data_IF_375750965553
#
_entry.id   IF_375750965553
#
_cell.length_a   1.000
_cell.length_b   1.000
_cell.length_c   1.000
_cell.angle_alpha   90.00
_cell.angle_beta   90.00
_cell.angle_gamma   90.00
#
_symmetry.space_group_name_H-M   'P 1'
#
loop_
_entity.id
_entity.type
_entity.pdbx_description
1 polymer ?
#
# COMPACT_ATOMS: atom_id res chain seq x y z
N UNK A 1 -6.72 -4.48 17.88
CA UNK A 1 -6.95 -5.55 17.25
C UNK A 1 -6.39 -6.35 16.22
N UNK A 2 -5.96 -7.37 16.33
CA UNK A 2 -5.47 -8.17 14.87
C UNK A 2 -6.47 -8.38 13.73
N UNK A 3 -5.62 -8.37 12.58
CA UNK A 3 -6.22 -9.19 11.81
C UNK A 3 -6.67 -10.60 12.11
N UNK A 4 -6.03 -11.57 12.78
CA UNK A 4 -6.73 -12.71 12.87
C UNK A 4 -7.85 -12.57 14.14
N UNK A 5 -8.31 -11.57 14.97
CA UNK A 5 -8.74 -11.72 15.74
C UNK A 5 -10.59 -10.85 14.81
N UNK A 6 -10.23 -10.21 13.96
CA UNK A 6 -11.53 -9.86 13.19
C UNK A 6 -11.48 -11.01 12.07
N UNK A 7 -10.87 -12.06 11.70
CA UNK A 7 -11.63 -12.61 10.53
C UNK A 7 -12.90 -13.35 10.69
N UNK A 8 -13.61 -12.68 9.18
CA UNK A 8 -15.12 -13.51 9.28
C UNK A 8 -14.91 -14.81 8.72
N UNK A 9 -14.15 -14.63 7.64
CA UNK A 9 -13.76 -15.91 6.62
C UNK A 9 -12.51 -16.13 6.03
N UNK A 10 -12.22 -17.36 5.00
CA UNK A 10 -10.91 -17.31 4.39
C UNK A 10 -11.13 -17.62 3.17
N UNK A 11 -10.89 -17.53 2.02
CA UNK A 11 -10.73 -18.05 0.46
C UNK A 11 -10.61 -18.97 0.43
N UNK A 12 -10.85 -19.93 -0.25
CA UNK A 12 -10.37 -21.15 -0.48
C UNK A 12 -9.56 -21.23 -1.44
N UNK A 13 -8.10 -21.98 -1.67
CA UNK A 13 -7.11 -21.71 -2.70
C UNK A 13 -7.85 -22.25 -3.86
N UNK A 14 -7.82 -22.15 -4.73
CA UNK A 14 -7.80 -22.53 -6.29
C UNK A 14 -6.66 -23.50 -6.53
N UNK A 15 -5.48 -23.06 -6.36
CA UNK A 15 -4.58 -23.44 -6.21
C UNK A 15 -3.65 -23.93 -4.89
N UNK A 16 -3.54 -25.21 -4.38
CA UNK A 16 -3.45 -25.19 -2.72
C UNK A 16 -1.80 -25.22 -2.62
N UNK A 17 -1.16 -26.05 -3.68
CA UNK A 17 0.20 -25.84 -4.14
C UNK A 17 0.62 -24.49 -3.89
N UNK A 18 0.52 -23.39 -4.75
CA UNK A 18 1.17 -22.18 -4.92
C UNK A 18 0.84 -21.46 -3.24
N UNK A 19 -0.54 -21.35 -3.09
CA UNK A 19 -0.83 -20.80 -1.66
C UNK A 19 0.36 -21.52 -0.42
N UNK A 20 0.66 -22.71 -0.40
CA UNK A 20 1.68 -23.53 1.15
C UNK A 20 3.13 -22.84 0.23
N UNK A 21 3.17 -22.85 -0.95
CA UNK A 21 4.54 -21.88 -1.40
C UNK A 21 4.83 -20.32 -0.81
N UNK A 22 3.98 -19.72 -0.91
CA UNK A 22 4.20 -18.67 -0.85
C UNK A 22 3.99 -18.10 0.38
N UNK A 23 3.32 -19.24 1.72
CA UNK A 23 4.08 -19.07 2.90
C UNK A 23 5.33 -19.21 3.39
N UNK A 24 6.38 -20.12 2.65
CA UNK A 24 7.44 -19.98 2.68
C UNK A 24 8.49 -18.17 3.06
N UNK A 25 7.42 -17.81 2.17
CA UNK A 25 7.80 -15.90 2.07
C UNK A 25 7.17 -15.28 2.67
N UNK A 26 6.70 -15.80 3.63
CA UNK A 26 5.57 -15.06 5.01
C UNK A 26 6.33 -15.79 6.17
N UNK A 27 7.43 -15.66 6.36
CA UNK A 27 8.05 -16.49 7.75
C UNK A 27 6.94 -15.85 9.03
N UNK A 28 6.50 -16.44 9.65
CA UNK A 28 5.72 -16.03 11.27
C UNK A 28 4.16 -15.60 11.07
N UNK A 29 3.75 -16.03 9.83
CA UNK A 29 2.27 -16.22 9.65
C UNK A 29 1.92 -17.51 9.99
N UNK A 30 0.49 -17.62 11.12
CA UNK A 30 0.41 -19.10 11.47
C UNK A 30 -1.41 -18.85 11.75
N UNK A 31 -1.99 -19.74 11.95
CA UNK A 31 -3.02 -20.07 12.74
C UNK A 31 -4.22 -19.66 11.26
N UNK A 32 -5.24 -18.69 11.89
CA UNK A 32 -6.01 -18.95 10.50
C UNK A 32 -5.63 -17.50 9.66
N UNK A 33 -4.81 -16.66 10.45
CA UNK A 33 -3.89 -15.70 9.19
C UNK A 33 -3.09 -16.53 7.85
N UNK A 34 -2.18 -17.73 8.38
CA UNK A 34 -1.79 -17.87 7.55
C UNK A 34 -2.49 -19.16 6.63
N UNK A 35 -3.83 -19.28 6.76
CA UNK A 35 -4.95 -20.17 6.25
C UNK A 35 -5.32 -18.92 4.92
N UNK A 36 -5.38 -17.43 5.60
CA UNK A 36 -6.07 -16.73 4.88
C UNK A 36 -4.90 -16.59 3.19
N UNK A 37 -3.88 -16.34 3.74
CA UNK A 37 -2.99 -15.97 2.89
C UNK A 37 -2.60 -17.19 2.06
N UNK A 38 -2.87 -18.77 2.42
CA UNK A 38 -2.51 -19.35 1.89
C UNK A 38 -3.63 -19.65 0.56
N UNK A 39 -4.94 -19.26 1.30
CA UNK A 39 -6.16 -19.14 0.28
C UNK A 39 -6.01 -18.09 -0.82
N UNK A 40 -5.67 -17.11 -0.39
CA UNK A 40 -5.47 -15.54 -0.87
C UNK A 40 -4.60 -16.02 -2.26
N UNK A 41 -3.14 -16.35 -1.83
CA UNK A 41 -1.79 -16.45 -2.74
C UNK A 41 -2.35 -17.78 -3.43
N UNK A 42 -3.19 -18.66 -3.07
CA UNK A 42 -3.45 -20.36 -3.90
C UNK A 42 -4.41 -19.41 -5.20
N UNK A 43 -4.77 -18.42 -4.74
CA UNK A 43 -6.50 -18.06 -5.75
C UNK A 43 -6.30 -16.63 -6.69
N UNK A 44 -5.24 -15.88 -6.48
CA UNK A 44 -4.44 -14.53 -6.87
C UNK A 44 -3.39 -14.49 -7.38
N UNK A 45 -2.09 -15.12 -8.68
CA UNK A 45 -0.87 -14.45 -8.30
C UNK A 45 -0.32 -13.43 -8.34
N UNK A 46 -0.92 -12.33 -8.49
CA UNK A 46 -1.04 -11.07 -7.54
C UNK A 46 -0.72 -11.36 -6.41
N UNK A 47 -1.43 -11.30 -5.53
CA UNK A 47 -1.43 -11.65 -4.31
C UNK A 47 -0.02 -12.45 -3.68
N UNK A 48 -0.18 -13.76 -4.37
CA UNK A 48 1.06 -14.65 -4.22
C UNK A 48 2.53 -13.84 -4.31
N UNK A 49 2.63 -13.15 -5.62
CA UNK A 49 3.55 -12.49 -5.91
C UNK A 49 3.96 -11.25 -4.70
N UNK A 50 2.63 -10.58 -4.60
CA UNK A 50 3.09 -9.51 -3.10
C UNK A 50 3.35 -10.34 -1.36
N UNK A 51 2.75 -11.51 -1.82
CA UNK A 51 3.63 -12.19 -0.16
C UNK A 51 4.89 -12.69 -0.09
N UNK A 52 5.15 -13.23 -2.18
CA UNK A 52 6.91 -13.13 -2.32
C UNK A 52 7.84 -12.20 -1.57
N UNK A 53 7.11 -11.04 -2.41
CA UNK A 53 7.64 -9.60 -1.83
C UNK A 53 8.06 -9.35 -0.89
N UNK A 54 6.82 -8.69 -0.01
CA UNK A 54 6.44 -8.45 1.72
C UNK A 54 6.14 -9.00 2.49
N UNK A 55 6.53 -10.44 2.52
CA UNK A 55 5.79 -11.04 3.79
C UNK A 55 7.00 -11.13 4.97
N UNK A 56 7.92 -10.85 4.76
CA UNK A 56 8.65 -10.31 6.21
C UNK A 56 8.04 -9.39 6.59
N UNK A 57 7.55 -8.22 6.03
CA UNK A 57 6.75 -7.06 6.73
C UNK A 57 5.42 -7.27 7.42
N UNK A 58 4.73 -8.61 6.92
CA UNK A 58 3.09 -8.73 6.14
C UNK A 58 3.07 -9.26 8.14
N UNK A 59 3.84 -10.32 8.46
CA UNK A 59 3.67 -10.68 10.21
C UNK A 59 3.64 -9.42 11.11
N UNK A 60 3.95 -8.05 11.11
CA UNK A 60 4.03 -7.06 11.78
C UNK A 60 2.72 -6.55 11.31
N UNK A 61 2.41 -6.65 10.16
CA UNK A 61 1.13 -5.80 9.35
C UNK A 61 0.15 -6.44 9.73
N UNK A 62 -0.15 -7.37 10.00
CA UNK A 62 -1.28 -8.43 10.50
C UNK A 62 -1.54 -8.30 11.98
N UNK A 63 -0.60 -7.70 12.88
CA UNK A 63 -1.11 -7.52 14.44
C UNK A 63 -2.19 -6.10 14.93
N UNK A 64 -1.38 -5.48 13.55
CA UNK A 64 -1.99 -4.28 13.47
C UNK A 64 -2.16 -3.33 12.59
N UNK A 65 -3.22 -3.47 11.41
CA UNK A 65 -3.02 -3.53 9.84
C UNK A 65 -3.08 -1.70 9.76
N UNK A 66 -4.36 -1.25 10.65
CA UNK A 66 -4.78 0.47 10.79
C UNK A 66 -2.97 0.98 10.52
N UNK A 67 -2.38 0.70 12.40
CA UNK A 67 -1.16 0.89 11.97
C UNK A 67 0.23 0.95 11.43
N UNK A 68 -0.25 -0.18 10.63
CA UNK A 68 0.79 -0.31 9.19
C UNK A 68 0.85 0.59 8.20
N UNK A 69 -0.63 0.91 8.13
CA UNK A 69 -0.59 1.75 6.40
C UNK A 69 -0.34 3.51 7.15
N UNK A 70 -0.58 3.59 8.68
CA UNK A 70 -0.10 5.16 9.27
C UNK A 70 1.62 4.92 8.98
N UNK A 71 2.08 3.80 9.27
CA UNK A 71 3.73 3.91 9.10
C UNK A 71 3.60 3.75 7.87
N UNK A 72 3.37 3.35 6.68
CA UNK A 72 4.23 3.64 5.34
C UNK A 72 3.19 4.89 5.18
N UNK A 73 2.40 5.50 5.32
CA UNK A 73 2.24 6.79 5.05
C UNK A 73 3.40 7.33 5.87
N UNK A 74 3.70 7.67 6.99
CA UNK A 74 4.82 8.31 7.76
C UNK A 74 6.10 8.04 7.09
N UNK A 75 6.74 6.99 7.00
CA UNK A 75 7.75 6.70 6.06
C UNK A 75 7.78 7.45 4.70
N UNK A 76 6.70 7.08 4.05
CA UNK A 76 6.68 8.31 2.71
C UNK A 76 7.24 9.29 2.83
N UNK A 77 6.73 10.28 3.65
CA UNK A 77 6.35 12.06 4.10
C UNK A 77 7.99 12.15 4.56
N UNK A 78 8.60 11.17 5.12
CA UNK A 78 10.07 11.23 5.79
C UNK A 78 10.93 10.86 4.52
N UNK A 79 10.73 9.99 3.21
CA UNK A 79 11.21 9.57 2.66
C UNK A 79 12.31 10.66 1.28
N UNK A 80 13.43 10.69 1.33
CA UNK A 80 14.12 11.58 0.44
C UNK A 80 13.52 11.80 -1.25
N UNK A 81 13.48 12.08 -2.22
CA UNK A 81 13.13 12.65 -3.29
C UNK A 81 13.95 11.27 -3.94
N UNK A 82 15.27 11.22 -4.02
CA UNK A 82 15.89 10.20 -4.79
C UNK A 82 15.96 9.13 -4.44
N UNK A 83 15.35 8.76 -3.08
CA UNK A 83 15.01 7.44 -3.04
C UNK A 83 13.17 7.08 -2.66
N UNK A 84 12.38 8.05 -3.10
CA UNK A 84 10.83 7.85 -3.45
C UNK A 84 10.37 7.29 -4.04
N UNK A 85 10.81 6.94 -5.65
CA UNK A 85 10.44 6.14 -6.91
C UNK A 85 10.00 4.90 -6.32
N UNK A 86 11.43 4.12 -6.01
CA UNK A 86 11.33 2.70 -5.27
C UNK A 86 10.58 2.63 -3.98
N UNK A 87 11.05 3.64 -3.17
CA UNK A 87 9.53 3.18 -1.86
C UNK A 87 8.11 3.38 -2.12
N UNK A 88 7.81 4.46 -2.84
CA UNK A 88 6.05 4.21 -3.57
C UNK A 88 5.84 3.09 -4.11
N UNK A 89 7.11 2.21 -4.88
CA UNK A 89 6.53 1.33 -5.75
C UNK A 89 6.70 -0.15 -4.44
N UNK A 90 7.66 -0.01 -3.05
CA UNK A 90 7.29 -0.67 -2.09
C UNK A 90 5.93 -0.63 -1.37
N UNK A 91 5.69 1.01 -0.65
CA UNK A 91 4.92 1.12 -0.12
C UNK A 91 3.25 0.49 -1.20
N UNK A 92 2.82 0.42 -2.68
CA UNK A 92 2.07 -0.12 -2.78
C UNK A 92 1.72 -1.27 -2.82
N UNK A 93 3.01 -2.19 -2.94
CA UNK A 93 2.80 -3.70 -3.16
C UNK A 93 2.20 -3.45 -1.36
N UNK A 94 2.11 -2.97 -0.49
CA UNK A 94 2.17 -3.47 0.83
C UNK A 94 0.72 -3.19 1.35
N UNK A 95 0.18 -1.49 0.78
CA UNK A 95 -1.02 -1.41 0.62
C UNK A 95 -1.85 -1.95 0.16
N UNK A 96 -1.33 -3.05 -1.09
CA UNK A 96 -2.80 -3.73 -1.89
C UNK A 96 -2.35 -5.27 -0.94
N UNK A 97 -0.93 -5.62 -0.77
CA UNK A 97 -1.35 -6.97 0.35
C UNK A 97 -2.34 -6.93 1.56
N UNK A 98 -2.19 -6.03 1.84
CA UNK A 98 -2.96 -5.81 3.52
C UNK A 98 -4.13 -5.58 3.13
N UNK A 99 -4.85 -4.46 2.23
CA UNK A 99 -6.09 -4.10 2.36
C UNK A 99 -6.71 -5.51 1.00
N UNK A 100 -6.04 -6.31 0.55
CA UNK A 100 -6.86 -7.46 -0.36
C UNK A 100 -6.80 -8.60 0.98
N UNK A 101 -5.78 -8.56 1.62
CA UNK A 101 -6.46 -9.75 2.87
C UNK A 101 -7.28 -9.41 3.58
N UNK A 102 -7.00 -8.40 4.10
CA UNK A 102 -8.48 -7.79 4.90
C UNK A 102 -9.67 -7.39 3.86
N UNK A 103 -10.10 -7.36 2.53
CA UNK A 103 -11.00 -7.71 2.19
C UNK A 103 -11.44 -8.97 1.99
N UNK A 104 -10.45 -9.90 1.19
CA UNK A 104 -10.46 -11.25 1.67
C UNK A 104 -11.05 -12.29 3.02
N UNK A 105 -10.51 -11.51 4.14
CA UNK A 105 -10.77 -12.17 5.55
C UNK A 105 -12.04 -11.59 6.01
N UNK A 106 -12.89 -10.41 4.92
CA UNK A 106 -14.27 -10.06 5.88
C UNK A 106 -13.50 -9.34 6.78
N UNK A 107 -12.38 -8.55 6.78
CA UNK A 107 -12.03 -7.95 8.27
C UNK A 107 -12.18 -6.37 8.15
N UNK A 108 -12.23 -5.55 7.22
CA UNK A 108 -12.68 -4.41 6.09
C UNK A 108 -14.22 -4.30 5.59
N UNK A 109 -14.80 -3.41 5.69
CA UNK A 109 -15.75 -2.88 4.81
C UNK A 109 -15.27 -2.21 3.43
N UNK A 110 -16.28 -2.38 2.36
CA UNK A 110 -15.86 -2.16 1.75
C UNK A 110 -15.41 -0.40 0.69
N UNK A 111 -15.76 -0.10 1.55
CA UNK A 111 -15.64 1.53 2.09
C UNK A 111 -14.29 1.93 2.84
N UNK A 112 -13.92 1.45 3.69
CA UNK A 112 -12.82 0.98 4.36
C UNK A 112 -11.53 0.70 3.33
N UNK A 113 -11.75 0.08 2.75
CA UNK A 113 -10.70 -0.93 1.76
C UNK A 113 -10.70 0.25 1.15
N UNK A 114 -11.55 1.09 0.23
CA UNK A 114 -11.46 1.76 -1.08
C UNK A 114 -10.85 3.19 -0.37
N UNK A 115 -11.15 3.64 0.42
CA UNK A 115 -10.88 4.80 1.28
C UNK A 115 -9.26 4.94 1.81
N UNK A 116 -8.76 3.50 2.10
CA UNK A 116 -7.28 3.09 2.25
C UNK A 116 -6.29 3.22 1.04
N UNK A 117 -7.17 2.51 -0.31
CA UNK A 117 -6.25 3.02 -1.29
C UNK A 117 -6.59 4.40 -2.02
N UNK A 118 -7.49 5.11 -1.70
CA UNK A 118 -7.67 6.53 -2.43
C UNK A 118 -6.64 7.23 -1.50
N UNK A 119 -6.45 7.39 -0.59
CA UNK A 119 -5.63 7.95 0.96
C UNK A 119 -4.30 7.52 0.28
N UNK A 120 -3.34 6.43 0.19
CA UNK A 120 -2.51 6.12 -0.25
C UNK A 120 -2.29 6.77 -1.52
N UNK A 121 -3.08 6.53 -2.35
CA UNK A 121 -2.85 7.29 -3.77
C UNK A 121 -3.07 8.56 -4.12
N UNK A 122 -3.47 9.35 -3.27
CA UNK A 122 -3.54 10.57 -2.92
C UNK A 122 -2.16 10.88 -2.31
N UNK A 123 -1.94 10.53 -1.45
CA UNK A 123 -0.62 10.66 -0.70
C UNK A 123 0.71 10.46 -2.00
N UNK A 124 0.72 9.44 -2.74
CA UNK A 124 1.69 9.20 -3.83
C UNK A 124 1.90 10.32 -4.59
N UNK A 125 0.91 10.44 -5.23
CA UNK A 125 0.39 11.58 -6.00
C UNK A 125 1.02 12.84 -5.50
N UNK A 126 0.54 13.45 -4.29
CA UNK A 126 1.19 14.25 -3.34
C UNK A 126 2.75 14.25 -3.66
N UNK A 127 3.35 13.39 -3.04
CA UNK A 127 4.88 13.39 -3.05
C UNK A 127 5.68 13.19 -4.35
N UNK A 128 5.43 12.55 -5.19
CA UNK A 128 5.54 11.96 -6.43
C UNK A 128 5.47 13.57 -7.29
N UNK A 129 4.49 14.79 -6.81
CA UNK A 129 4.57 15.46 -7.75
C UNK A 129 5.75 16.91 -6.92
N UNK A 130 5.80 17.11 -6.09
CA UNK A 130 6.80 17.70 -5.14
C UNK A 130 8.57 16.95 -5.21
N UNK A 131 8.43 16.22 -5.38
CA UNK A 131 9.51 15.55 -5.98
C UNK A 131 10.28 16.03 -7.32
N UNK A 132 9.08 15.77 -8.25
CA UNK A 132 9.59 16.41 -9.62
C UNK A 132 9.40 17.84 -9.67
N UNK A 133 8.88 18.89 -8.84
CA UNK A 133 8.89 20.16 -8.86
C UNK A 133 10.29 20.56 -8.18
N UNK A 134 10.62 19.50 -7.09
CA UNK A 134 11.90 20.20 -6.41
C UNK A 134 13.06 19.94 -7.59
N UNK A 135 13.24 19.15 -8.35
CA UNK A 135 14.31 18.89 -9.56
C UNK A 135 14.25 20.48 -10.30
N UNK A 136 13.26 20.89 -10.84
CA UNK A 136 12.64 21.53 -11.87
C UNK A 136 13.31 23.19 -11.13
N UNK A 137 12.44 23.45 -10.08
CA UNK A 137 13.08 24.16 -8.53
C UNK A 137 14.38 24.47 -8.55
N UNK A 138 15.35 23.28 -8.60
CA UNK A 138 16.62 23.75 -8.40
C UNK A 138 17.53 23.51 -9.69
N UNK A 139 16.79 23.35 -11.09
CA UNK A 139 17.57 23.42 -12.07
C UNK A 139 17.39 25.02 -12.66
N UNK A 140 16.27 25.76 -12.20
CA UNK A 140 15.33 27.41 -12.55
C UNK A 140 15.36 26.76 -13.66
N UNK A 141 14.10 25.78 -13.13
CA UNK A 141 13.29 25.80 -14.54
C UNK A 141 11.55 26.34 -14.53
N UNK A 142 11.65 26.57 -13.19
CA UNK A 142 10.41 27.42 -12.46
C UNK A 142 10.52 28.92 -12.24
N UNK A 143 10.12 29.87 -13.76
CA UNK A 143 10.71 30.78 -13.03
C UNK A 143 9.92 31.70 -11.88
N UNK A 144 10.34 32.43 -10.94
CA UNK A 144 9.69 33.07 -9.77
C UNK A 144 9.51 32.10 -8.62
N UNK A 145 9.84 31.19 -8.70
CA UNK A 145 9.37 29.83 -7.82
C UNK A 145 10.61 29.43 -7.31
N UNK A 146 10.72 29.25 -5.73
CA UNK A 146 12.24 29.10 -4.70
C UNK A 146 11.76 27.69 -4.26
N UNK A 147 12.57 27.27 -3.39
CA UNK A 147 12.52 25.93 -2.28
C UNK A 147 11.15 26.00 -1.85
N UNK A 148 10.60 27.01 -1.29
CA UNK A 148 9.78 27.47 -0.16
C UNK A 148 8.37 26.55 -0.99
N UNK A 149 8.51 27.21 -2.31
CA UNK A 149 7.12 27.00 -2.94
C UNK A 149 6.78 25.66 -3.11
N UNK A 150 7.90 24.76 -3.08
CA UNK A 150 7.61 23.32 -3.40
C UNK A 150 6.47 22.71 -2.82
N UNK A 151 6.60 23.13 -1.27
CA UNK A 151 5.28 22.72 -0.24
C UNK A 151 4.09 22.66 -0.81
N UNK A 152 3.56 23.94 -1.42
CA UNK A 152 2.51 23.84 -2.01
C UNK A 152 2.20 24.12 -3.34
N UNK A 153 3.26 22.57 -4.45
CA UNK A 153 2.99 22.36 -5.35
C UNK A 153 3.24 23.73 -6.24
N UNK A 154 4.41 24.59 -5.86
CA UNK A 154 5.20 25.80 -6.94
C UNK A 154 4.26 25.94 -7.90
N UNK A 155 2.29 26.03 -7.27
CA UNK A 155 1.50 26.56 -8.23
C UNK A 155 0.75 25.64 -9.51
N UNK A 156 1.62 24.23 -9.37
CA UNK A 156 1.08 23.09 -9.99
C UNK A 156 -0.37 22.38 -9.35
N UNK A 157 -1.39 22.25 -9.96
CA UNK A 157 -2.58 21.56 -9.85
C UNK A 157 -2.88 20.11 -10.19
N UNK A 158 -3.30 19.13 -9.30
CA UNK A 158 -3.93 17.90 -9.99
C UNK A 158 -5.09 17.85 -9.65
N UNK A 159 -6.40 17.40 -10.36
CA UNK A 159 -7.26 16.98 -10.48
C UNK A 159 -7.53 15.67 -10.41
N UNK A 160 -8.12 14.90 -9.11
CA UNK A 160 -8.61 13.09 -9.27
C UNK A 160 -9.59 13.03 -10.21
N UNK A 161 -9.47 12.06 -10.66
CA UNK A 161 -11.28 12.41 -11.63
C UNK A 161 -11.36 10.72 -11.27
N UNK A 162 -12.40 9.92 -11.86
CA UNK A 162 -13.33 9.42 -11.61
C UNK A 162 -13.38 8.54 -10.46
N UNK A 163 -12.80 7.02 -10.15
CA UNK A 163 -12.95 6.30 -8.73
C UNK A 163 -12.20 6.97 -7.55
N UNK A 164 -10.91 7.38 -8.08
CA UNK A 164 -9.83 8.19 -7.24
C UNK A 164 -10.75 9.78 -6.79
N UNK A 165 -11.35 10.46 -7.26
CA UNK A 165 -12.34 11.40 -7.23
C UNK A 165 -13.20 11.69 -6.54
N UNK A 166 -13.92 10.64 -6.33
CA UNK A 166 -15.25 10.09 -5.52
C UNK A 166 -14.40 9.21 -4.45
N UNK A 167 -13.09 8.72 -4.16
CA UNK A 167 -12.52 7.83 -3.05
C UNK A 167 -13.63 6.41 -3.07
N UNK A 168 -13.50 6.11 -4.28
CA UNK A 168 -13.67 4.76 -4.56
C UNK A 168 -13.00 3.64 -5.22
N UNK A 169 -11.42 3.90 -4.85
CA UNK A 169 -10.51 3.19 -5.45
C UNK A 169 -10.96 1.80 -5.83
#
# INVERSE_FOLDING_TARGET
>A
MTLADRLTRSPRAYSPEEGAEALWHAPGMSGPVADLVTGAAGSSPFLKSLVESEGDWLAGAAEAPEAALEAIHHDLRETGADRLGPELRRAKRRVALITGLADLGGVWSLEEITGHLTDFADLACDLALRAALSAEVRRGKLPGMGEDDIATGAGMVVFAMGKMGAREL
#
